data_IF_985518300094
#
_entry.id   IF_985518300094
#
_cell.length_a   1.000
_cell.length_b   1.000
_cell.length_c   1.000
_cell.angle_alpha   90.00
_cell.angle_beta   90.00
_cell.angle_gamma   90.00
#
_symmetry.space_group_name_H-M   'P 1'
#
loop_
_entity.id
_entity.type
_entity.pdbx_description
1 polymer ?
#
# COMPACT_ATOMS: atom_id res chain seq x y z
N UNK A 1 -38.85 14.07 -0.01
CA UNK A 1 -38.53 13.34 1.12
C UNK A 1 -37.45 12.84 1.62
N UNK A 2 -36.02 13.29 2.04
CA UNK A 2 -35.05 13.16 2.21
C UNK A 2 -34.86 11.35 2.97
N UNK A 3 -34.13 10.78 2.22
CA UNK A 3 -33.68 9.39 3.04
C UNK A 3 -32.81 9.20 4.07
N UNK A 4 -32.56 9.31 4.65
CA UNK A 4 -31.47 9.37 6.26
C UNK A 4 -31.00 8.05 6.39
N UNK A 5 -31.13 7.42 5.57
CA UNK A 5 -30.77 5.76 5.34
C UNK A 5 -29.62 5.83 3.77
N UNK A 6 -29.58 6.63 2.92
CA UNK A 6 -29.09 6.48 1.88
C UNK A 6 -27.97 7.65 1.40
N UNK A 7 -26.60 7.35 2.14
CA UNK A 7 -25.65 8.83 2.41
C UNK A 7 -24.86 8.87 1.20
N UNK A 8 -24.90 9.63 0.21
CA UNK A 8 -23.87 10.17 -0.31
C UNK A 8 -22.89 11.21 0.12
N UNK A 9 -21.94 11.20 0.02
CA UNK A 9 -20.55 12.00 0.36
C UNK A 9 -20.17 12.54 -0.64
N UNK A 10 -19.97 13.70 -0.92
CA UNK A 10 -19.33 13.99 -2.35
C UNK A 10 -18.07 15.11 -1.54
N UNK A 11 -16.99 14.73 -2.12
CA UNK A 11 -15.54 15.43 -1.86
C UNK A 11 -14.84 16.32 -2.67
N UNK A 12 -14.35 17.37 -2.67
CA UNK A 12 -13.35 18.14 -4.28
C UNK A 12 -11.91 18.56 -3.08
N UNK A 13 -10.50 17.97 -3.76
CA UNK A 13 -9.76 18.84 -3.10
C UNK A 13 -8.96 19.25 -4.42
N UNK A 14 -7.81 20.13 -3.76
CA UNK A 14 -7.15 21.25 -4.57
C UNK A 14 -6.02 21.56 -4.19
N UNK A 15 -4.67 21.46 -4.86
CA UNK A 15 -3.57 22.00 -4.12
C UNK A 15 -2.38 21.67 -4.93
N UNK A 16 -1.16 22.28 -4.66
CA UNK A 16 0.78 21.85 -5.44
C UNK A 16 1.14 21.25 -3.70
N UNK A 17 1.64 20.28 -3.89
CA UNK A 17 2.57 19.49 -3.01
C UNK A 17 3.77 18.09 -3.63
N UNK A 18 4.66 18.28 -2.61
CA UNK A 18 5.25 16.97 -2.66
C UNK A 18 4.81 15.66 -2.00
N UNK A 19 5.10 14.39 -2.76
CA UNK A 19 4.20 13.31 -2.68
C UNK A 19 5.48 12.15 -3.38
N UNK A 20 5.07 11.33 -2.16
CA UNK A 20 6.20 10.03 -2.85
C UNK A 20 5.73 9.06 -4.01
N UNK A 21 6.44 8.70 -5.10
CA UNK A 21 6.16 7.78 -5.84
C UNK A 21 5.62 6.64 -5.84
N UNK A 22 5.44 6.19 -4.90
CA UNK A 22 5.23 4.72 -4.45
C UNK A 22 3.44 5.63 -3.60
N UNK A 23 2.38 5.67 -3.85
CA UNK A 23 0.96 6.13 -3.31
C UNK A 23 0.50 5.20 -2.22
N UNK A 24 1.14 3.97 -2.23
CA UNK A 24 0.86 3.17 -0.73
C UNK A 24 2.17 3.47 -0.04
N UNK A 25 3.30 4.25 0.29
CA UNK A 25 3.82 5.37 1.21
C UNK A 25 4.79 3.97 1.59
N UNK A 26 6.07 4.55 1.16
CA UNK A 26 7.38 3.87 1.62
C UNK A 26 7.58 3.75 2.91
N UNK A 27 7.96 5.05 3.47
CA UNK A 27 7.79 5.83 5.05
C UNK A 27 7.94 6.60 5.73
N UNK A 28 7.78 6.71 6.72
CA UNK A 28 6.72 8.02 7.30
C UNK A 28 7.97 9.34 7.11
N UNK A 29 6.97 10.03 6.96
CA UNK A 29 8.34 12.00 7.06
C UNK A 29 9.00 11.70 8.54
N UNK A 30 8.67 11.50 9.46
CA UNK A 30 9.73 11.41 10.93
C UNK A 30 10.92 10.13 10.87
N UNK A 31 10.16 9.38 10.27
CA UNK A 31 11.43 8.07 9.63
C UNK A 31 12.30 8.35 8.78
N UNK A 32 11.97 9.42 7.60
CA UNK A 32 12.87 9.70 6.86
C UNK A 32 13.20 10.71 7.16
N UNK A 33 13.46 11.76 7.78
CA UNK A 33 14.31 12.65 8.38
C UNK A 33 15.31 12.03 9.41
N UNK A 34 14.88 11.21 9.99
CA UNK A 34 15.71 10.43 10.98
C UNK A 34 16.99 9.34 10.28
N UNK A 35 16.38 8.73 9.41
CA UNK A 35 17.33 8.09 8.27
C UNK A 35 18.17 9.07 7.27
N UNK A 36 17.56 10.36 6.91
CA UNK A 36 18.23 11.53 6.09
C UNK A 36 19.52 11.94 7.19
N UNK A 37 19.14 12.26 8.34
CA UNK A 37 19.98 13.69 8.72
C UNK A 37 20.96 12.14 9.58
N UNK A 38 20.95 11.26 10.21
CA UNK A 38 21.84 10.47 10.94
C UNK A 38 22.38 9.24 9.96
N UNK A 39 21.73 8.92 9.30
CA UNK A 39 22.09 7.92 8.04
C UNK A 39 22.50 8.25 6.61
N UNK A 40 22.31 8.78 6.47
CA UNK A 40 22.56 9.61 4.98
C UNK A 40 21.57 8.78 4.44
N UNK A 41 20.65 8.26 4.55
CA UNK A 41 19.42 7.39 3.89
C UNK A 41 18.41 8.40 3.59
N UNK A 42 18.24 8.65 1.97
CA UNK A 42 16.84 9.42 1.86
C UNK A 42 16.22 8.09 1.09
N UNK A 43 15.24 7.17 1.46
CA UNK A 43 14.53 6.11 1.11
C UNK A 43 13.33 6.61 0.16
N UNK A 44 12.57 7.36 0.90
CA UNK A 44 11.79 8.27 -0.23
C UNK A 44 11.79 8.72 -1.35
N UNK A 45 11.18 8.38 -2.39
CA UNK A 45 11.52 8.88 -4.04
C UNK A 45 10.54 9.81 -4.09
N UNK A 46 10.25 10.97 -4.25
CA UNK A 46 9.81 12.47 -4.48
C UNK A 46 9.25 12.57 -5.93
N UNK A 47 8.24 13.82 -5.87
CA UNK A 47 7.69 14.13 -6.77
C UNK A 47 6.83 15.13 -6.75
N UNK A 48 6.16 16.06 -7.19
CA UNK A 48 6.08 17.02 -7.23
C UNK A 48 4.86 17.45 -7.75
N UNK A 49 3.71 17.08 -7.26
CA UNK A 49 2.30 17.13 -8.06
C UNK A 49 1.26 18.05 -7.75
N UNK A 50 0.87 19.32 -8.96
CA UNK A 50 -0.31 19.54 -8.76
C UNK A 50 -1.67 19.21 -8.95
N UNK A 51 -2.48 19.26 -8.08
CA UNK A 51 -4.07 18.64 -8.83
C UNK A 51 -5.41 19.09 -8.36
N UNK A 52 -6.11 18.68 -8.75
CA UNK A 52 -7.92 18.58 -8.62
C UNK A 52 -8.07 17.32 -8.80
N UNK A 53 -8.95 16.98 -7.35
CA UNK A 53 -9.89 15.63 -7.27
C UNK A 53 -10.81 16.24 -6.71
N UNK A 54 -12.46 15.40 -7.68
CA UNK A 54 -13.17 15.27 -7.23
C UNK A 54 -14.19 14.03 -6.97
N UNK A 55 -14.49 13.71 -5.80
CA UNK A 55 -15.02 12.40 -5.49
C UNK A 55 -16.18 12.50 -5.21
N UNK A 56 -16.87 10.76 -5.36
CA UNK A 56 -18.49 10.81 -4.59
C UNK A 56 -18.44 9.51 -4.16
N UNK A 57 -19.03 8.79 -3.05
CA UNK A 57 -19.32 7.35 -2.70
C UNK A 57 -20.88 7.68 -2.03
N UNK A 58 -21.28 6.40 -2.32
CA UNK A 58 -22.78 6.47 -2.39
C UNK A 58 -22.86 4.61 -1.79
N UNK A 59 -23.69 4.75 -0.84
CA UNK A 59 -23.99 2.95 -0.41
C UNK A 59 -25.26 2.90 -1.81
N UNK A 60 -25.38 1.45 -2.71
CA UNK A 60 -26.00 1.20 -3.77
C UNK A 60 -26.78 0.19 -3.57
N UNK A 61 -26.61 -0.35 -2.27
CA UNK A 61 -27.14 -1.80 -1.63
C UNK A 61 -26.52 -1.94 -0.28
N UNK A 62 -27.35 -2.92 0.38
CA UNK A 62 -26.77 -2.90 1.84
C UNK A 62 -25.26 -3.56 1.43
N UNK A 63 -24.42 -3.07 1.89
CA UNK A 63 -23.20 -3.27 2.16
C UNK A 63 -22.72 -3.50 0.86
N UNK A 64 -23.20 -3.05 -0.04
CA UNK A 64 -22.23 -2.42 -1.66
C UNK A 64 -22.25 -0.98 -2.02
N UNK A 65 -21.38 -0.67 -1.88
CA UNK A 65 -20.52 1.06 -1.86
C UNK A 65 -20.07 1.09 -3.28
N UNK A 66 -20.80 1.59 -4.04
CA UNK A 66 -20.15 2.54 -4.97
C UNK A 66 -19.02 3.87 -5.12
N UNK A 67 -18.21 3.69 -5.80
CA UNK A 67 -17.68 5.52 -6.08
C UNK A 67 -17.36 5.71 -7.05
N UNK A 68 -16.90 7.20 -7.07
CA UNK A 68 -16.41 7.80 -8.88
C UNK A 68 -15.19 8.88 -8.20
N UNK A 69 -14.24 8.68 -8.71
CA UNK A 69 -13.59 9.64 -8.75
C UNK A 69 -13.01 10.56 -10.06
N UNK A 70 -12.59 11.70 -9.83
CA UNK A 70 -12.47 12.51 -11.48
C UNK A 70 -10.92 13.09 -10.47
N UNK A 71 -9.57 12.84 -11.50
CA UNK A 71 -8.65 13.45 -11.04
C UNK A 71 -8.17 14.16 -12.22
N UNK A 72 -7.60 15.30 -12.32
CA UNK A 72 -6.74 15.91 -12.84
C UNK A 72 -5.38 16.72 -12.14
N UNK A 73 -4.29 16.18 -12.98
CA UNK A 73 -2.63 16.20 -12.15
C UNK A 73 -2.07 17.24 -13.14
N UNK A 74 -1.29 17.72 -12.84
CA UNK A 74 0.46 17.65 -13.52
C UNK A 74 1.58 17.88 -12.74
N UNK A 75 2.16 16.62 -12.86
CA UNK A 75 3.08 16.02 -12.40
C UNK A 75 4.34 16.58 -13.12
N UNK A 76 5.36 16.63 -12.18
CA UNK A 76 7.00 17.45 -12.08
C UNK A 76 7.98 16.42 -11.21
N UNK A 77 9.30 15.99 -12.13
CA UNK A 77 10.31 15.01 -11.12
C UNK A 77 10.97 15.80 -10.30
N UNK A 78 11.49 15.84 -9.44
CA UNK A 78 12.15 16.31 -8.36
C UNK A 78 13.44 16.16 -8.10
N UNK A 79 14.48 16.95 -8.38
CA UNK A 79 15.80 16.29 -7.91
C UNK A 79 15.88 16.60 -6.32
N UNK A 80 17.78 15.90 -5.67
CA UNK A 80 18.27 16.55 -4.11
C UNK A 80 18.22 17.46 -4.18
N UNK A 81 17.48 18.46 -3.07
CA UNK A 81 17.76 20.13 -3.33
C UNK A 81 18.91 20.39 -2.23
N UNK A 82 19.18 19.43 -1.24
CA UNK A 82 20.07 19.57 0.21
C UNK A 82 20.91 18.26 0.05
N UNK A 83 22.08 18.73 0.24
CA UNK A 83 22.97 17.41 1.16
C UNK A 83 22.98 17.60 2.33
N UNK A 84 22.38 18.04 3.33
CA UNK A 84 22.61 18.47 4.68
C UNK A 84 22.73 17.23 5.33
N UNK A 85 23.37 16.54 6.62
CA UNK A 85 23.40 15.74 7.40
C UNK A 85 24.15 16.50 8.73
N UNK A 86 23.67 15.65 9.76
CA UNK A 86 24.47 15.62 10.70
C UNK A 86 25.53 14.74 10.90
N UNK A 87 25.73 13.36 10.70
CA UNK A 87 27.39 12.50 9.98
C UNK A 87 27.29 12.32 9.27
N UNK A 88 28.64 12.55 8.95
CA UNK A 88 28.89 12.47 7.44
C UNK A 88 29.43 10.54 7.41
N UNK A 89 29.09 9.82 6.43
CA UNK A 89 29.36 8.57 6.24
C UNK A 89 30.54 8.45 4.76
N UNK A 90 31.83 8.60 4.61
CA UNK A 90 32.36 8.54 4.05
C UNK A 90 32.06 7.57 2.30
N UNK A 91 31.54 6.52 2.76
CA UNK A 91 30.97 5.49 1.68
C UNK A 91 29.83 5.58 1.38
N UNK A 92 28.95 6.82 1.52
CA UNK A 92 27.49 6.84 1.28
C UNK A 92 27.23 8.58 0.58
N UNK A 93 26.18 8.01 -0.42
CA UNK A 93 25.88 9.67 -0.44
C UNK A 93 24.52 9.51 -0.76
N UNK A 94 23.41 10.74 -0.98
CA UNK A 94 22.43 10.50 -0.96
C UNK A 94 21.89 9.96 -2.60
N UNK A 95 20.85 9.19 -2.80
CA UNK A 95 20.39 9.02 -3.72
C UNK A 95 19.42 9.20 -4.60
N UNK A 96 19.44 9.81 -6.44
CA UNK A 96 18.80 10.25 -6.69
C UNK A 96 17.44 9.57 -6.56
N UNK A 97 16.19 10.73 -6.74
CA UNK A 97 14.72 10.47 -6.97
C UNK A 97 14.41 9.66 -7.56
N UNK A 98 15.30 9.11 -9.18
CA UNK A 98 15.22 8.07 -10.09
C UNK A 98 15.57 6.96 -9.35
N UNK A 99 14.92 5.68 -8.86
CA UNK A 99 15.57 4.85 -8.17
C UNK A 99 15.93 3.83 -9.34
N UNK A 100 15.83 3.50 -10.29
CA UNK A 100 16.48 3.43 -11.55
C UNK A 100 18.18 4.08 -11.92
N UNK A 101 18.25 5.20 -11.60
CA UNK A 101 19.59 5.21 -11.85
C UNK A 101 20.29 6.37 -10.49
N UNK A 102 20.11 5.79 -9.39
CA UNK A 102 20.33 6.01 -7.97
C UNK A 102 21.23 7.15 -7.77
N UNK A 103 22.38 7.08 -8.81
CA UNK A 103 24.20 7.70 -8.41
C UNK A 103 23.85 8.75 -9.83
N UNK A 104 23.06 8.96 -10.24
CA UNK A 104 22.71 10.11 -11.09
C UNK A 104 21.21 10.67 -11.13
N UNK A 105 21.66 12.16 -11.54
CA UNK A 105 20.05 12.79 -10.95
C UNK A 105 19.79 13.03 -12.54
N UNK A 106 19.21 11.64 -13.15
CA UNK A 106 17.90 11.52 -14.34
C UNK A 106 16.42 11.68 -13.93
N UNK A 107 15.75 12.81 -14.89
CA UNK A 107 14.39 12.30 -14.59
C UNK A 107 13.58 10.97 -14.57
N UNK A 108 13.09 10.65 -14.03
CA UNK A 108 12.51 9.49 -14.21
C UNK A 108 11.50 9.62 -15.39
N UNK A 109 10.57 10.64 -15.23
CA UNK A 109 9.39 10.97 -16.44
C UNK A 109 9.43 12.54 -16.59
N UNK A 110 8.69 12.95 -17.71
CA UNK A 110 8.83 14.16 -17.97
C UNK A 110 8.24 14.97 -17.44
N UNK A 111 7.84 16.21 -17.70
CA UNK A 111 6.67 17.14 -16.81
C UNK A 111 5.15 16.64 -17.68
N UNK A 112 3.77 16.41 -17.13
CA UNK A 112 2.83 15.86 -17.86
C UNK A 112 1.84 16.07 -16.94
N UNK A 113 0.74 16.31 -18.12
CA UNK A 113 -0.62 16.43 -17.38
C UNK A 113 -1.11 14.89 -17.37
N UNK A 114 -1.96 15.23 -16.67
CA UNK A 114 -2.78 13.75 -16.49
C UNK A 114 -4.38 13.86 -16.07
N UNK A 115 -5.71 13.63 -16.82
CA UNK A 115 -6.76 13.47 -16.46
C UNK A 115 -6.97 12.12 -16.42
N UNK A 116 -8.07 11.48 -14.75
CA UNK A 116 -8.35 9.98 -15.07
C UNK A 116 -9.27 10.40 -14.66
N UNK A 117 -10.54 8.94 -14.51
CA UNK A 117 -11.35 8.84 -13.67
C UNK A 117 -11.29 7.51 -13.23
N UNK A 118 -11.89 7.33 -11.97
CA UNK A 118 -12.16 5.72 -11.33
C UNK A 118 -13.01 5.72 -10.88
N UNK A 119 -13.99 4.40 -11.25
CA UNK A 119 -14.86 3.74 -10.93
C UNK A 119 -14.64 3.06 -9.49
N UNK A 120 -15.32 2.62 -8.86
CA UNK A 120 -14.99 1.38 -7.91
C UNK A 120 -16.30 0.98 -7.58
N UNK A 121 -16.68 -0.52 -6.98
CA UNK A 121 -17.49 -1.20 -6.49
C UNK A 121 -17.14 -1.94 -4.94
N UNK A 122 -17.10 -1.93 -4.26
CA UNK A 122 -17.50 -2.24 -3.04
C UNK A 122 -18.01 -3.12 -2.22
N UNK A 123 -18.15 -4.51 -2.13
CA UNK A 123 -19.52 -5.25 -1.73
C UNK A 123 -18.27 -6.31 -0.38
N UNK A 124 -19.05 -5.12 1.23
CA UNK A 124 -18.86 -6.05 1.89
C UNK A 124 -19.83 -7.40 2.34
N UNK A 125 -19.50 -8.67 2.02
CA UNK A 125 -20.62 -9.61 2.51
C UNK A 125 -21.35 -9.62 3.85
N UNK A 126 -21.89 -10.02 4.17
CA UNK A 126 -23.37 -10.04 4.92
C UNK A 126 -23.17 -8.48 6.29
N UNK A 127 -22.56 -7.55 5.84
CA UNK A 127 -22.35 -6.48 6.49
C UNK A 127 -23.62 -6.08 7.21
N UNK A 128 -23.23 -6.38 8.27
CA UNK A 128 -24.09 -5.51 9.78
C UNK A 128 -24.44 -4.36 10.01
N UNK A 129 -24.99 -3.33 10.35
CA UNK A 129 -25.32 -2.07 10.89
C UNK A 129 -25.97 -1.87 11.97
N UNK A 130 -25.61 -0.94 12.86
CA UNK A 130 -26.57 -0.29 13.11
C UNK A 130 -27.04 0.93 12.74
N UNK A 131 -28.52 1.21 13.22
CA UNK A 131 -29.23 2.51 13.06
C UNK A 131 -29.67 3.31 14.04
N UNK A 132 -28.83 4.72 14.21
CA UNK A 132 -29.81 5.53 15.30
C UNK A 132 -29.94 6.67 14.51
N UNK A 133 -30.66 7.61 15.18
CA UNK A 133 -31.20 9.11 15.21
C UNK A 133 -29.96 10.05 14.25
N UNK A 134 -29.20 9.49 14.26
CA UNK A 134 -28.23 10.49 13.78
C UNK A 134 -27.10 9.79 12.63
N UNK A 135 -28.28 8.34 12.15
CA UNK A 135 -27.30 7.60 10.78
C UNK A 135 -26.95 6.35 11.12
N UNK A 136 -26.85 6.12 10.12
CA UNK A 136 -26.46 4.44 10.03
C UNK A 136 -24.82 3.83 10.05
N UNK A 137 -24.76 3.34 10.83
CA UNK A 137 -23.14 3.10 11.16
C UNK A 137 -22.75 1.42 10.95
N UNK A 138 -21.97 1.03 10.22
CA UNK A 138 -21.33 -0.34 10.01
C UNK A 138 -20.55 -0.85 11.01
N UNK A 139 -20.41 -2.15 11.45
CA UNK A 139 -19.96 -2.81 12.14
C UNK A 139 -19.09 -3.75 11.23
N UNK A 140 -17.85 -3.91 12.04
CA UNK A 140 -17.30 -5.21 11.29
C UNK A 140 -17.79 -6.31 10.46
N UNK A 141 -17.76 -6.99 9.34
CA UNK A 141 -17.64 -7.79 9.26
C UNK A 141 -17.32 -9.07 9.21
N UNK A 142 -17.95 -10.59 9.42
CA UNK A 142 -16.78 -11.54 9.70
C UNK A 142 -16.95 -12.44 8.17
N UNK A 143 -17.28 -11.54 6.97
CA UNK A 143 -16.72 -12.46 5.41
C UNK A 143 -16.62 -11.40 4.70
N UNK A 144 -15.61 -11.77 4.02
CA UNK A 144 -14.55 -11.01 2.93
C UNK A 144 -15.52 -9.30 2.26
N UNK A 145 -14.79 -8.71 1.94
CA UNK A 145 -14.85 -7.72 1.42
C UNK A 145 -13.95 -8.20 -0.04
N UNK A 146 -15.16 -7.69 -1.23
CA UNK A 146 -15.04 -7.94 -2.61
C UNK A 146 -14.97 -6.35 -3.56
N UNK A 147 -13.43 -6.01 -3.83
CA UNK A 147 -13.71 -4.67 -4.71
C UNK A 147 -13.07 -4.88 -6.01
N UNK A 148 -14.14 -4.42 -7.00
CA UNK A 148 -13.63 -4.40 -8.12
C UNK A 148 -13.36 -2.25 -8.44
N UNK A 149 -12.80 -2.42 -9.56
CA UNK A 149 -12.32 -0.90 -9.46
C UNK A 149 -11.58 -0.64 -10.84
N UNK A 150 -12.48 0.26 -12.02
CA UNK A 150 -11.85 0.26 -13.05
C UNK A 150 -11.13 1.82 -13.27
N UNK A 151 -10.16 2.38 -13.95
CA UNK A 151 -9.55 3.67 -13.96
C UNK A 151 -9.25 3.59 -15.34
N UNK A 152 -9.21 4.90 -15.56
CA UNK A 152 -9.36 5.26 -17.22
C UNK A 152 -8.48 6.90 -17.28
N UNK A 153 -7.30 6.64 -18.11
CA UNK A 153 -6.47 7.95 -18.32
C UNK A 153 -7.00 8.31 -19.68
N UNK A 154 -7.66 9.71 -19.76
CA UNK A 154 -8.06 10.38 -21.15
C UNK A 154 -6.60 11.05 -21.59
N UNK A 155 -6.37 10.87 -22.93
CA UNK A 155 -5.57 11.70 -23.71
C UNK A 155 -6.52 12.66 -24.44
N UNK A 156 -5.40 13.50 -24.79
CA UNK A 156 -6.08 15.45 -25.03
C UNK A 156 -7.17 15.65 -24.09
N UNK A 157 -7.79 15.40 -22.87
CA UNK A 157 -8.74 15.80 -22.70
C UNK A 157 -8.19 17.29 -21.30
N UNK A 158 -8.27 17.97 -21.41
CA UNK A 158 -8.02 19.44 -20.85
C UNK A 158 -6.30 19.24 -20.69
N UNK A 159 -5.40 18.78 -22.27
CA UNK A 159 -4.03 18.70 -21.92
C UNK A 159 -3.48 17.47 -21.73
N UNK A 160 -4.37 16.29 -21.15
CA UNK A 160 -3.74 15.07 -20.55
C UNK A 160 -3.23 14.56 -21.38
N UNK A 161 -1.82 14.23 -21.07
CA UNK A 161 -0.93 13.32 -21.89
C UNK A 161 -0.80 11.68 -21.63
N UNK A 162 -1.83 11.18 -20.98
CA UNK A 162 -1.95 9.49 -20.52
C UNK A 162 -3.22 9.02 -21.15
N UNK A 163 -2.72 7.90 -21.65
CA UNK A 163 -3.86 6.98 -22.22
C UNK A 163 -3.71 5.69 -22.09
N UNK A 164 -4.58 5.14 -20.68
CA UNK A 164 -5.00 3.90 -20.43
C UNK A 164 -5.87 3.46 -19.61
N UNK A 165 -5.71 2.04 -19.44
CA UNK A 165 -7.47 1.56 -18.91
C UNK A 165 -7.16 0.41 -18.11
N UNK A 166 -7.21 1.03 -17.13
CA UNK A 166 -6.63 -0.02 -15.83
C UNK A 166 -8.03 -0.97 -14.41
N UNK A 167 -7.89 -2.46 -14.63
CA UNK A 167 -8.94 -3.11 -13.74
C UNK A 167 -8.34 -3.82 -13.00
N UNK A 168 -9.07 -3.87 -12.08
CA UNK A 168 -8.48 -4.65 -10.38
C UNK A 168 -9.16 -5.27 -9.90
N UNK A 169 -9.62 -6.06 -9.32
CA UNK A 169 -10.51 -6.83 -8.56
C UNK A 169 -9.51 -7.55 -7.42
N UNK A 170 -9.76 -7.22 -5.96
CA UNK A 170 -9.42 -7.83 -5.08
C UNK A 170 -10.41 -8.25 -3.97
N UNK A 171 -10.26 -9.11 -2.39
CA UNK A 171 -10.80 -9.93 -1.81
C UNK A 171 -9.62 -9.90 -0.74
N UNK A 172 -10.35 -8.93 0.21
CA UNK A 172 -9.96 -8.96 1.16
C UNK A 172 -10.65 -9.30 2.81
N UNK A 173 -9.87 -9.86 3.85
CA UNK A 173 -10.65 -10.43 4.88
C UNK A 173 -9.74 -10.25 5.94
N UNK A 174 -10.19 -9.45 7.18
CA UNK A 174 -9.11 -9.39 8.61
C UNK A 174 -9.78 -10.03 9.93
N UNK A 175 -9.20 -10.52 10.45
CA UNK A 175 -9.34 -11.50 11.93
C UNK A 175 -10.29 -12.67 11.38
N UNK A 176 -10.03 -13.24 10.69
CA UNK A 176 -11.41 -14.45 10.97
C UNK A 176 -10.98 -15.33 11.67
N UNK A 177 -11.90 -15.52 12.66
CA UNK A 177 -11.76 -16.13 13.85
C UNK A 177 -11.65 -18.12 13.37
N UNK A 178 -10.17 -18.35 14.42
CA UNK A 178 -10.78 -20.15 14.64
C UNK A 178 -10.53 -20.27 15.48
N UNK A 179 -11.15 -19.66 16.64
CA UNK A 179 -11.22 -20.29 17.81
C UNK A 179 -9.98 -20.31 18.46
N UNK A 180 -9.81 -21.42 19.17
CA UNK A 180 -8.78 -21.42 20.29
C UNK A 180 -7.29 -21.05 19.57
N UNK A 181 -7.69 -21.68 17.95
CA UNK A 181 -6.42 -21.52 17.45
C UNK A 181 -5.52 -19.90 16.84
N UNK A 182 -6.79 -18.82 17.14
CA UNK A 182 -6.00 -17.68 17.36
C UNK A 182 -7.52 -17.48 15.90
N UNK A 183 -6.56 -16.25 14.74
CA UNK A 183 -7.48 -15.63 13.64
C UNK A 183 -6.04 -15.35 12.71
N UNK A 184 -6.86 -15.76 11.67
CA UNK A 184 -6.11 -15.43 10.13
C UNK A 184 -6.80 -13.68 9.18
N UNK A 185 -5.88 -13.39 8.81
CA UNK A 185 -5.98 -12.58 7.64
C UNK A 185 -5.77 -12.53 6.70
N UNK A 186 -6.39 -12.16 5.68
CA UNK A 186 -5.62 -12.09 4.07
C UNK A 186 -6.22 -11.03 3.20
N UNK A 187 -5.03 -11.02 2.11
CA UNK A 187 -5.90 -10.29 0.90
C UNK A 187 -5.15 -10.98 -0.15
N UNK A 188 -6.45 -11.00 -1.36
CA UNK A 188 -5.75 -11.61 -2.50
C UNK A 188 -6.54 -10.51 -4.00
N UNK A 189 -5.31 -9.63 -4.84
CA UNK A 189 -5.90 -8.98 -5.59
C UNK A 189 -5.06 -9.00 -7.09
N UNK A 190 -5.58 -9.12 -7.97
CA UNK A 190 -5.20 -9.03 -9.27
C UNK A 190 -5.62 -7.89 -9.80
N UNK A 191 -4.66 -7.74 -10.82
CA UNK A 191 -4.85 -6.34 -11.75
C UNK A 191 -4.63 -6.33 -13.31
N UNK A 192 -5.03 -5.56 -14.28
CA UNK A 192 -4.00 -5.48 -15.74
C UNK A 192 -4.23 -4.27 -16.23
N UNK A 193 -3.11 -3.37 -16.74
CA UNK A 193 -3.62 -2.71 -17.41
C UNK A 193 -4.22 -3.14 -18.98
N UNK A 194 -5.19 -2.86 -19.58
CA UNK A 194 -5.95 -3.26 -20.97
C UNK A 194 -5.46 -2.69 -21.76
N UNK A 195 -5.16 -1.51 -21.64
CA UNK A 195 -4.46 -0.38 -22.41
C UNK A 195 -3.60 0.18 -21.41
N UNK A 196 -2.37 0.53 -22.13
CA UNK A 196 -1.64 1.17 -21.79
C UNK A 196 -0.55 2.27 -22.90
N UNK A 197 -1.05 2.54 -23.32
CA UNK A 197 -0.35 3.29 -25.02
C UNK A 197 0.29 4.30 -24.22
N UNK A 198 0.41 5.08 -23.12
CA UNK A 198 0.78 6.32 -22.33
C UNK A 198 0.64 6.15 -20.87
N UNK A 199 1.52 6.18 -20.10
CA UNK A 199 1.39 6.51 -18.61
C UNK A 199 2.55 6.53 -18.39
N UNK A 200 3.22 7.50 -17.18
CA UNK A 200 4.33 7.50 -16.44
C UNK A 200 4.44 6.95 -15.09
N UNK A 201 5.64 6.49 -15.01
CA UNK A 201 5.74 5.99 -13.35
C UNK A 201 4.46 5.78 -12.47
N UNK A 202 4.43 7.16 -12.25
CA UNK A 202 3.51 7.61 -11.20
C UNK A 202 2.15 6.89 -11.24
N UNK A 203 1.82 6.77 -12.46
CA UNK A 203 0.71 5.97 -12.67
C UNK A 203 0.46 4.84 -12.51
N UNK A 204 1.67 3.45 -12.13
CA UNK A 204 2.05 2.79 -12.54
C UNK A 204 0.94 1.72 -11.56
N UNK A 205 0.87 0.69 -11.54
CA UNK A 205 0.64 0.10 -9.91
C UNK A 205 1.79 -0.34 -9.35
N UNK A 206 1.86 0.13 -8.09
CA UNK A 206 2.87 0.34 -7.14
C UNK A 206 2.26 -0.77 -5.95
N UNK A 207 3.23 -1.53 -5.28
CA UNK A 207 2.96 -2.45 -4.55
C UNK A 207 3.97 -1.94 -2.82
N UNK A 208 3.45 -1.88 -2.04
CA UNK A 208 3.43 -1.48 -0.63
C UNK A 208 4.66 -2.44 -0.33
N UNK A 209 5.98 -2.02 -0.39
CA UNK A 209 7.05 -2.35 0.23
C UNK A 209 7.52 -2.29 1.25
N UNK A 210 8.49 -2.77 2.16
CA UNK A 210 9.25 -2.05 2.93
C UNK A 210 10.90 -2.66 2.80
N UNK A 211 11.79 -1.75 2.83
CA UNK A 211 13.15 -2.43 3.29
C UNK A 211 13.52 -1.99 4.47
N UNK A 212 13.01 -1.00 5.40
CA UNK A 212 13.53 -0.47 6.63
C UNK A 212 13.11 -1.58 7.65
N UNK A 213 14.47 -1.85 8.61
CA UNK A 213 14.17 -2.71 9.78
C UNK A 213 12.73 -2.55 10.77
N UNK A 214 12.30 -0.87 10.85
CA UNK A 214 11.32 -0.11 11.80
C UNK A 214 9.94 -0.02 10.68
N UNK A 215 8.96 -0.30 10.90
CA UNK A 215 8.08 0.41 10.21
C UNK A 215 7.04 0.05 10.82
N UNK A 216 5.19 0.31 10.42
CA UNK A 216 3.69 0.03 11.02
C UNK A 216 3.39 -1.60 10.49
N UNK A 217 2.71 -2.03 11.35
CA UNK A 217 2.43 -3.47 10.48
C UNK A 217 1.11 -2.95 9.84
N UNK A 218 0.94 -3.88 8.52
CA UNK A 218 -0.04 -3.66 7.22
C UNK A 218 -0.01 -4.54 6.43
N UNK A 219 -1.22 -5.44 6.91
CA UNK A 219 -1.22 -6.67 5.72
C UNK A 219 -0.90 -6.84 4.59
N UNK A 220 -1.39 -5.90 3.89
CA UNK A 220 -1.00 -5.49 2.45
C UNK A 220 0.45 -4.94 2.15
N UNK A 221 1.21 -4.63 3.08
CA UNK A 221 2.83 -4.59 3.27
C UNK A 221 3.79 -5.39 3.23
N UNK A 222 4.39 -5.80 2.25
CA UNK A 222 5.82 -6.91 2.35
C UNK A 222 6.59 -6.07 2.93
N UNK A 223 7.29 -7.13 3.87
CA UNK A 223 7.86 -6.82 4.58
C UNK A 223 9.58 -6.67 4.24
N UNK A 224 9.34 -7.19 3.37
CA UNK A 224 11.01 -7.43 2.56
C UNK A 224 10.88 -6.90 0.86
N UNK A 225 9.88 -6.82 0.35
CA UNK A 225 9.90 -6.18 -0.96
C UNK A 225 10.02 -4.26 -1.24
N UNK A 226 11.67 -4.12 -2.20
CA UNK A 226 11.85 -2.86 -2.39
C UNK A 226 10.72 -2.18 -2.82
N UNK A 227 11.09 -0.50 -2.35
CA UNK A 227 9.84 0.63 -2.26
C UNK A 227 9.07 0.62 -4.02
N UNK A 228 10.34 0.61 -5.19
CA UNK A 228 10.21 1.12 -6.45
C UNK A 228 10.14 -0.02 -7.48
N UNK A 229 10.77 -1.07 -7.15
CA UNK A 229 11.56 -1.94 -8.23
C UNK A 229 10.63 -2.92 -8.98
N UNK A 230 9.41 -2.97 -8.42
CA UNK A 230 7.81 -3.53 -8.45
C UNK A 230 7.26 -3.22 -9.22
N UNK A 231 7.31 -2.27 -9.23
CA UNK A 231 5.72 -1.25 -9.54
C UNK A 231 6.07 -1.77 -11.59
N UNK A 232 4.51 -2.26 -11.44
CA UNK A 232 4.42 -2.66 -13.03
C UNK A 232 3.57 -1.82 -13.73
N UNK A 233 3.46 -1.90 -15.14
CA UNK A 233 2.36 -1.30 -16.22
C UNK A 233 1.19 -2.04 -16.88
N UNK A 234 1.66 -3.51 -16.29
CA UNK A 234 0.86 -4.71 -17.12
C UNK A 234 0.49 -5.30 -16.10
N UNK A 235 -0.27 -6.54 -16.30
CA UNK A 235 -0.91 -7.50 -15.06
C UNK A 235 0.12 -8.21 -13.82
N UNK A 236 -0.87 -7.62 -12.51
CA UNK A 236 0.06 -8.40 -11.28
C UNK A 236 -0.91 -9.42 -11.10
N UNK A 237 -0.77 -10.30 -9.88
CA UNK A 237 -1.20 -11.04 -8.80
C UNK A 237 -0.61 -10.39 -8.00
N UNK A 238 -1.27 -10.76 -6.79
CA UNK A 238 -0.55 -10.17 -5.37
C UNK A 238 -1.53 -10.53 -4.42
N UNK A 239 -0.67 -11.24 -3.12
CA UNK A 239 -1.70 -12.00 -2.06
C UNK A 239 -0.98 -11.70 -0.80
N UNK A 240 -1.29 -11.76 0.11
CA UNK A 240 -0.58 -11.74 1.36
C UNK A 240 -1.65 -12.64 2.44
N UNK A 241 -1.35 -13.19 3.14
CA UNK A 241 -1.88 -13.97 4.09
C UNK A 241 -0.79 -13.60 5.47
N UNK A 242 -1.76 -13.65 6.79
CA UNK A 242 -0.93 -13.63 8.12
C UNK A 242 -2.20 -14.58 9.11
N UNK A 243 -1.40 -14.82 9.58
CA UNK A 243 -2.24 -16.05 11.17
C UNK A 243 -1.54 -16.08 12.22
N UNK A 244 -2.44 -15.17 12.90
CA UNK A 244 -1.99 -15.21 14.86
C UNK A 244 -2.77 -16.09 15.37
N UNK A 245 -1.67 -16.88 15.85
CA UNK A 245 -2.07 -18.07 16.93
C UNK A 245 -2.20 -17.84 18.23
N UNK A 246 -2.55 -16.29 18.44
CA UNK A 246 -2.62 -15.88 19.92
C UNK A 246 -2.27 -16.29 21.23
N UNK A 247 -1.48 -16.99 21.14
CA UNK A 247 0.15 -17.39 22.12
C UNK A 247 -0.52 -18.86 22.05
N UNK A 248 -1.61 -19.93 21.56
CA UNK A 248 -1.40 -21.28 21.72
C UNK A 248 -0.63 -22.10 21.82
N UNK A 249 0.62 -21.74 21.50
CA UNK A 249 2.01 -22.56 21.73
C UNK A 249 2.68 -21.51 22.74
N UNK A 250 3.11 -20.63 22.92
CA UNK A 250 3.69 -20.05 24.12
C UNK A 250 2.94 -20.46 25.45
N UNK A 251 1.71 -19.91 25.64
CA UNK A 251 1.16 -19.95 26.44
C UNK A 251 0.90 -21.33 27.47
N UNK A 252 1.25 -22.52 26.99
CA UNK A 252 1.58 -23.31 27.66
C UNK A 252 3.04 -24.10 28.01
N UNK A 253 3.91 -23.05 27.78
CA UNK A 253 5.57 -23.20 28.15
C UNK A 253 5.51 -22.17 29.52
N UNK A 254 5.97 -22.94 30.15
CA UNK A 254 5.29 -22.15 31.92
C UNK A 254 6.25 -21.22 32.04
N UNK A 255 7.64 -21.05 31.47
CA UNK A 255 8.32 -19.29 32.00
C UNK A 255 7.65 -18.65 31.15
N UNK A 256 7.52 -19.10 29.51
CA UNK A 256 6.74 -18.33 29.00
C UNK A 256 5.07 -17.34 28.83
N UNK A 257 4.34 -18.14 29.46
CA UNK A 257 3.32 -17.82 29.32
C UNK A 257 2.85 -16.95 30.28
N UNK A 258 3.81 -15.98 31.27
CA UNK A 258 3.95 -14.99 31.78
C UNK A 258 3.92 -13.86 31.02
N UNK A 259 4.47 -13.65 30.21
CA UNK A 259 4.96 -12.53 29.03
C UNK A 259 3.89 -12.48 28.18
N UNK A 260 2.97 -13.35 28.10
CA UNK A 260 1.99 -13.48 26.84
C UNK A 260 1.91 -12.63 25.72
N UNK A 261 3.12 -13.26 24.92
CA UNK A 261 3.27 -13.47 23.87
C UNK A 261 2.18 -14.21 23.01
N UNK A 262 2.36 -13.34 21.68
CA UNK A 262 1.68 -14.04 20.69
C UNK A 262 2.46 -14.48 19.53
N UNK A 263 2.01 -15.02 19.16
CA UNK A 263 3.10 -16.35 18.34
C UNK A 263 2.12 -15.71 16.50
N UNK A 264 2.88 -15.42 15.37
CA UNK A 264 2.70 -14.99 14.44
C UNK A 264 3.06 -15.87 13.05
N UNK A 265 2.74 -16.50 12.00
CA UNK A 265 3.38 -16.44 10.49
C UNK A 265 2.96 -15.44 9.21
N UNK A 266 3.44 -15.44 8.55
CA UNK A 266 2.73 -14.73 7.42
C UNK A 266 3.32 -14.80 6.28
N UNK A 267 3.53 -14.40 4.97
CA UNK A 267 3.69 -14.43 3.95
C UNK A 267 2.84 -13.31 2.65
N UNK A 268 3.41 -12.98 1.66
CA UNK A 268 3.43 -12.55 0.74
C UNK A 268 3.60 -12.76 -0.59
N UNK A 269 2.74 -13.03 -1.78
CA UNK A 269 2.84 -13.41 -2.96
C UNK A 269 2.66 -12.34 -4.14
N UNK A 270 3.81 -12.52 -4.97
CA UNK A 270 3.84 -10.84 -6.12
C UNK A 270 4.49 -11.33 -7.59
N UNK A 271 3.34 -11.78 -8.59
CA UNK A 271 3.51 -12.06 -9.80
C UNK A 271 3.39 -10.72 -10.91
N UNK A 272 4.24 -10.89 -11.37
CA UNK A 272 4.12 -9.53 -12.69
C UNK A 272 5.06 -9.89 -14.29
N UNK A 273 4.66 -9.78 -15.23
CA UNK A 273 5.70 -9.79 -16.24
C UNK A 273 7.33 -9.25 -15.99
N UNK A 274 7.51 -8.32 -15.49
CA UNK A 274 8.26 -7.96 -14.73
C UNK A 274 9.14 -8.80 -13.68
N UNK A 275 8.31 -8.91 -12.90
CA UNK A 275 9.31 -9.84 -11.48
C UNK A 275 7.65 -10.92 -11.53
N UNK A 276 8.44 -11.81 -12.24
CA UNK A 276 7.78 -13.39 -12.71
C UNK A 276 6.93 -14.02 -11.11
N UNK A 277 7.85 -14.10 -10.26
CA UNK A 277 7.65 -14.95 -9.05
C UNK A 277 8.25 -14.53 -7.62
N UNK A 278 7.75 -13.37 -7.07
CA UNK A 278 8.47 -12.89 -5.87
C UNK A 278 7.38 -13.28 -4.59
N UNK A 279 8.44 -13.90 -3.13
CA UNK A 279 7.89 -14.76 -2.00
C UNK A 279 8.34 -14.04 -1.26
N UNK A 280 7.92 -13.62 -0.29
CA UNK A 280 7.89 -13.43 1.41
C UNK A 280 7.31 -14.47 2.66
N UNK A 281 7.92 -15.26 3.30
CA UNK A 281 7.07 -15.89 4.39
C UNK A 281 8.22 -15.01 5.75
N UNK A 282 7.56 -15.24 6.42
CA UNK A 282 8.26 -14.14 7.87
C UNK A 282 7.42 -15.16 9.01
N UNK A 283 8.30 -15.47 10.11
CA UNK A 283 7.24 -16.06 11.52
C UNK A 283 7.89 -14.67 12.55
N UNK A 284 6.81 -15.14 13.61
CA UNK A 284 7.02 -13.76 15.10
C UNK A 284 6.40 -13.45 15.89
N UNK A 285 6.44 -13.15 17.30
CA UNK A 285 6.00 -12.65 18.13
C UNK A 285 5.48 -11.39 18.30
N UNK A 286 3.95 -11.52 18.67
CA UNK A 286 3.76 -9.96 19.32
C UNK A 286 3.55 -9.64 20.62
N UNK A 287 3.40 -8.43 21.16
CA UNK A 287 2.85 -8.15 22.67
C UNK A 287 2.52 -6.80 22.18
N UNK A 288 0.91 -6.35 22.66
CA UNK A 288 0.87 -5.26 22.66
C UNK A 288 0.92 -4.54 21.16
N UNK A 289 1.34 -3.43 21.36
CA UNK A 289 2.03 -2.79 20.09
C UNK A 289 3.25 -3.13 19.28
N UNK A 290 3.88 -4.20 19.99
CA UNK A 290 5.17 -4.28 19.14
C UNK A 290 5.06 -5.80 18.87
N UNK A 291 5.96 -5.68 17.75
CA UNK A 291 6.00 -7.16 16.86
C UNK A 291 7.06 -7.22 16.66
N UNK A 292 8.37 -8.50 16.75
CA UNK A 292 8.93 -8.58 16.19
C UNK A 292 9.23 -10.13 15.27
N UNK A 293 9.67 -10.27 14.44
CA UNK A 293 10.01 -11.23 12.82
C UNK A 293 11.33 -11.58 12.96
N UNK A 294 11.17 -12.53 12.20
CA UNK A 294 12.87 -12.81 11.10
C UNK A 294 11.98 -13.64 9.94
N UNK A 295 12.51 -13.18 8.78
CA UNK A 295 12.32 -13.86 7.40
C UNK A 295 13.16 -14.08 6.42
N UNK A 296 12.70 -13.94 5.03
CA UNK A 296 12.78 -14.42 4.02
C UNK A 296 12.38 -14.20 2.70
N UNK A 297 12.69 -13.29 1.65
CA UNK A 297 12.79 -13.02 0.42
C UNK A 297 13.22 -13.50 -0.67
N UNK A 298 12.88 -14.05 -1.43
CA UNK A 298 12.66 -14.55 -2.81
C UNK A 298 12.18 -14.26 -4.16
N UNK A 299 13.49 -13.99 -5.10
CA UNK A 299 12.69 -13.56 -6.03
C UNK A 299 13.21 -14.75 -7.23
N UNK A 300 11.64 -15.23 -7.72
CA UNK A 300 12.06 -16.64 -8.17
C UNK A 300 12.93 -17.90 -7.59
N UNK A 301 14.18 -18.43 -8.11
CA UNK A 301 15.25 -19.35 -7.35
C UNK A 301 16.01 -18.30 -6.16
N UNK A 302 16.68 -16.83 -6.70
CA UNK A 302 17.28 -16.42 -5.84
C UNK A 302 16.76 -15.49 -4.69
N UNK A 303 17.36 -15.69 -3.66
CA UNK A 303 17.54 -15.28 -2.39
C UNK A 303 17.45 -13.83 -2.31
N UNK A 304 16.43 -13.04 -2.19
CA UNK A 304 17.01 -11.61 -1.82
C UNK A 304 17.60 -10.87 -0.66
N UNK A 305 16.74 -11.10 0.11
CA UNK A 305 17.11 -10.57 1.85
C UNK A 305 16.71 -12.31 2.70
N UNK A 306 16.73 -11.59 3.83
CA UNK A 306 16.64 -12.21 5.18
C UNK A 306 17.29 -11.83 6.61
N UNK A 307 16.33 -11.38 7.13
CA UNK A 307 16.80 -10.64 8.83
C UNK A 307 15.29 -10.15 9.53
N UNK A 308 16.06 -9.94 10.71
CA UNK A 308 14.60 -9.43 11.79
C UNK A 308 13.79 -7.95 10.82
N UNK A 309 12.67 -8.01 11.38
CA UNK A 309 12.29 -7.08 11.25
C UNK A 309 11.61 -6.38 12.86
N UNK A 310 10.78 -5.24 13.06
CA UNK A 310 10.30 -4.91 13.95
C UNK A 310 9.18 -4.07 13.38
N UNK A 311 7.82 -4.30 13.57
CA UNK A 311 6.44 -3.43 13.57
C UNK A 311 6.19 -2.96 14.80
N UNK A 312 5.61 -1.68 14.76
CA UNK A 312 4.93 -0.91 16.12
C UNK A 312 3.71 -0.26 15.49
N UNK A 313 2.61 -0.01 16.33
CA UNK A 313 1.28 0.58 15.73
C UNK A 313 0.35 0.66 16.94
N UNK A 314 0.21 1.99 16.88
CA UNK A 314 -0.47 2.30 18.02
C UNK A 314 -2.04 2.49 17.45
#
# INVERSE_FOLDING_TARGET
VYNWGKRATVGASFGNGIFDLNNLGSMTALGNTINSLLYEKNFPKFYEKTFVNLNTTRELASGLQGSLSLDYARNHTLTNSSDFKFFDNKEREFTSNNPFTPTTETPLFPTYTSVSATASLTYTIGQQYITRPDGKFYTESKYPRITVLYKKGFKDLLGSNVDYDFVKAEVYQDRISLGLWGYSSFLVGAGKFINNNQLYYPDFKHFAGNISTIFPPNLRKFQYLDFYQFSTNQQYFEAHAEHNFAGFFLNKVPLLRKAKLEEFIGGGYLSSPEKRNYKEFYFGLQRLVLRVSYGFAYDGGRKLTQGFRISYGF
#
